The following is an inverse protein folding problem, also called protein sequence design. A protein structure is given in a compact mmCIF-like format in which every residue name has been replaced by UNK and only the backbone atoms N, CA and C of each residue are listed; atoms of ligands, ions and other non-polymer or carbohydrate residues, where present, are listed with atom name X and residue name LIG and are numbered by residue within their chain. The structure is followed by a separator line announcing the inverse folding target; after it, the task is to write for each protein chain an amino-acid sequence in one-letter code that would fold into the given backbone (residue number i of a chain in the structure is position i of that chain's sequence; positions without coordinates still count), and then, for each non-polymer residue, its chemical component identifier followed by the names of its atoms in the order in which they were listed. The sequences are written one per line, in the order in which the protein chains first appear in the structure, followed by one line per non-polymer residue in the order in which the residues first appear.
data_IF_046133017987
#
_entry.id   IF_046133017987
#
_cell.length_a   1.000
_cell.length_b   1.000
_cell.length_c   1.000
_cell.angle_alpha   90.00
_cell.angle_beta   90.00
_cell.angle_gamma   90.00
#
_symmetry.space_group_name_H-M   'P 1'
#
loop_
_entity.id
_entity.type
_entity.pdbx_description
1 polymer ?
#
# COMPACT_ATOMS: atom_id res chain seq x y z
N UNK A 1 44.88 1.01 -33.34
CA UNK A 1 43.88 0.74 -33.38
C UNK A 1 42.55 0.75 -32.52
N UNK A 2 42.81 1.49 -31.24
CA UNK A 2 41.75 1.75 -30.21
C UNK A 2 41.26 3.16 -29.80
N UNK A 3 41.35 3.86 -31.39
CA UNK A 3 40.76 5.48 -30.79
C UNK A 3 39.49 5.42 -31.08
N UNK A 4 38.81 4.74 -32.35
CA UNK A 4 37.45 4.97 -32.91
C UNK A 4 36.76 3.79 -31.94
N UNK A 5 37.13 2.93 -31.36
CA UNK A 5 36.33 1.86 -30.48
C UNK A 5 36.14 2.83 -28.89
N UNK A 6 37.03 4.12 -28.22
CA UNK A 6 37.03 4.23 -27.25
C UNK A 6 35.95 5.76 -27.50
N UNK A 7 36.20 6.52 -28.86
CA UNK A 7 35.49 7.57 -29.59
C UNK A 7 33.87 6.83 -29.52
N UNK A 8 33.69 5.76 -30.12
CA UNK A 8 32.11 5.39 -29.77
C UNK A 8 31.80 5.22 -28.73
N UNK A 9 32.59 4.58 -27.85
CA UNK A 9 32.39 3.82 -26.58
C UNK A 9 31.82 5.64 -25.54
N UNK A 10 32.55 6.19 -25.97
CA UNK A 10 32.45 7.91 -25.37
C UNK A 10 31.24 7.97 -25.78
N UNK A 11 31.12 8.43 -27.39
CA UNK A 11 29.95 9.16 -27.81
C UNK A 11 28.71 8.27 -27.16
N UNK A 12 28.70 7.00 -27.41
CA UNK A 12 27.16 6.37 -26.63
C UNK A 12 26.68 6.83 -25.17
N UNK A 13 27.84 7.26 -24.42
CA UNK A 13 28.14 7.51 -23.00
C UNK A 13 27.45 8.94 -22.68
N UNK A 14 27.63 9.79 -23.22
CA UNK A 14 27.26 10.96 -23.51
C UNK A 14 25.86 10.79 -23.93
N UNK A 15 24.98 10.22 -25.06
CA UNK A 15 23.98 10.23 -25.40
C UNK A 15 23.26 9.33 -24.59
N UNK A 16 23.83 8.30 -24.24
CA UNK A 16 22.70 7.68 -23.03
C UNK A 16 22.45 8.72 -21.64
N UNK A 17 23.47 9.48 -21.13
CA UNK A 17 23.19 10.70 -20.15
C UNK A 17 22.37 11.84 -20.89
N UNK A 18 22.42 12.06 -21.61
CA UNK A 18 21.57 13.35 -22.13
C UNK A 18 20.26 12.90 -22.35
N UNK A 19 20.23 11.25 -23.12
CA UNK A 19 18.57 10.77 -22.86
C UNK A 19 17.96 10.24 -21.04
N UNK A 20 18.76 9.85 -20.13
CA UNK A 20 18.27 9.95 -19.22
C UNK A 20 18.11 10.93 -18.52
N UNK A 21 18.71 12.24 -18.69
CA UNK A 21 18.73 13.80 -18.41
C UNK A 21 17.26 14.46 -18.91
N UNK A 22 17.23 13.84 -20.07
CA UNK A 22 15.39 14.35 -20.53
C UNK A 22 14.07 13.31 -20.06
N UNK A 23 14.97 12.00 -19.77
CA UNK A 23 13.50 11.31 -19.51
C UNK A 23 13.20 11.60 -17.69
N UNK A 24 14.55 12.14 -16.83
CA UNK A 24 14.41 12.80 -15.88
C UNK A 24 13.50 14.27 -15.80
N UNK A 25 13.67 14.78 -16.66
CA UNK A 25 12.90 16.33 -16.73
C UNK A 25 11.35 16.02 -16.87
N UNK A 26 11.28 14.84 -17.83
CA UNK A 26 9.78 14.51 -18.07
C UNK A 26 9.56 14.37 -16.96
N UNK A 27 9.54 13.10 -16.51
CA UNK A 27 9.23 12.84 -15.17
C UNK A 27 8.86 13.79 -13.89
N UNK A 28 9.63 14.54 -13.80
CA UNK A 28 9.55 15.54 -12.86
C UNK A 28 8.32 16.74 -13.54
N UNK A 29 8.73 16.99 -14.74
CA UNK A 29 7.43 17.85 -15.38
C UNK A 29 5.88 17.11 -15.55
N UNK A 30 5.92 15.82 -15.46
CA UNK A 30 4.49 14.98 -15.95
C UNK A 30 4.32 14.93 -14.57
N UNK A 31 4.51 14.60 -13.63
CA UNK A 31 4.44 13.86 -12.44
C UNK A 31 4.78 14.51 -10.87
N UNK A 32 6.17 14.80 -11.33
CA UNK A 32 7.12 15.11 -9.64
C UNK A 32 6.24 15.54 -8.19
N UNK A 33 5.77 16.87 -8.68
CA UNK A 33 4.72 17.79 -7.68
C UNK A 33 3.45 17.01 -7.58
N UNK A 34 2.78 16.37 -8.56
CA UNK A 34 1.62 15.54 -8.10
C UNK A 34 1.30 14.52 -7.85
N UNK A 35 2.56 13.65 -7.61
CA UNK A 35 2.76 12.42 -6.96
C UNK A 35 2.93 12.72 -5.41
N UNK A 36 3.68 13.79 -5.29
CA UNK A 36 4.58 14.31 -3.94
C UNK A 36 3.19 14.96 -3.10
N UNK A 37 2.78 16.16 -4.02
CA UNK A 37 1.61 16.63 -2.82
C UNK A 37 0.13 15.93 -2.72
N UNK A 38 -0.24 14.78 -3.29
CA UNK A 38 -0.82 13.69 -3.14
C UNK A 38 -0.25 12.79 -2.15
N UNK A 39 0.82 12.34 -2.24
CA UNK A 39 1.13 10.73 -1.23
C UNK A 39 2.33 10.69 -0.22
N UNK A 40 3.07 12.14 -0.35
CA UNK A 40 4.11 12.11 0.33
C UNK A 40 4.36 12.62 1.88
N UNK A 41 4.33 11.74 2.82
CA UNK A 41 4.07 12.56 3.91
C UNK A 41 2.66 12.55 4.47
N UNK A 42 1.64 11.40 4.10
CA UNK A 42 0.42 11.90 4.17
C UNK A 42 -0.05 9.59 4.65
N UNK A 43 -1.01 10.25 5.51
CA UNK A 43 -1.29 8.64 5.99
C UNK A 43 -1.86 8.03 4.60
N UNK A 44 -1.96 6.51 4.31
CA UNK A 44 -1.32 5.40 5.32
C UNK A 44 0.45 5.71 4.77
N UNK A 45 0.78 5.84 3.98
CA UNK A 45 2.39 6.39 3.24
C UNK A 45 3.15 6.69 4.82
N UNK A 46 2.50 7.29 5.28
CA UNK A 46 3.22 8.19 7.09
C UNK A 46 2.72 8.31 8.06
N UNK A 47 3.11 7.69 9.18
CA UNK A 47 2.16 8.36 10.16
C UNK A 47 1.99 9.71 10.17
N UNK A 48 0.43 10.05 10.03
CA UNK A 48 0.19 11.53 9.99
C UNK A 48 -0.97 11.93 10.24
N UNK A 49 -1.40 12.97 10.73
CA UNK A 49 -3.23 13.33 10.75
C UNK A 49 -3.48 13.54 9.49
N UNK A 50 -2.61 13.81 8.15
CA UNK A 50 -2.80 14.24 7.15
C UNK A 50 -3.27 13.15 6.35
N UNK A 51 -4.41 12.79 5.67
CA UNK A 51 -4.67 11.43 4.89
C UNK A 51 -4.34 11.54 3.61
N UNK A 52 -3.66 11.08 2.39
CA UNK A 52 -4.43 10.77 0.91
C UNK A 52 -5.37 10.31 0.98
N UNK A 53 -6.37 11.15 -0.02
CA UNK A 53 -7.03 11.01 -0.74
C UNK A 53 -7.57 9.76 -1.15
N UNK A 54 -9.29 8.90 -1.17
CA UNK A 54 -9.24 7.88 -2.02
C UNK A 54 -9.21 8.21 -3.43
N UNK A 55 -9.53 9.25 -3.87
CA UNK A 55 -8.98 10.14 -5.18
C UNK A 55 -7.95 9.82 -5.69
N UNK A 56 -7.38 10.96 -5.00
CA UNK A 56 -5.94 10.53 -5.02
C UNK A 56 -4.99 9.62 -4.90
N UNK A 57 -4.93 9.05 -4.16
CA UNK A 57 -4.67 7.14 -4.56
C UNK A 57 -4.73 6.47 -5.74
N UNK A 58 -6.46 6.70 -6.00
CA UNK A 58 -6.81 6.04 -7.66
C UNK A 58 -5.93 6.74 -8.35
N UNK A 59 -6.00 7.80 -8.54
CA UNK A 59 -5.44 8.85 -9.63
C UNK A 59 -4.07 8.57 -10.01
N UNK A 60 -3.30 8.06 -8.24
CA UNK A 60 -1.72 7.89 -8.60
C UNK A 60 -1.36 6.63 -9.03
N UNK A 61 -1.91 5.46 -8.88
CA UNK A 61 -1.50 4.32 -8.56
C UNK A 61 -2.26 2.66 -9.30
N UNK A 62 -3.14 3.58 -9.72
CA UNK A 62 -4.72 2.81 -10.95
C UNK A 62 -3.86 2.57 -11.73
N UNK A 63 -4.27 1.43 -12.52
CA UNK A 63 -4.06 1.53 -13.94
C UNK A 63 -4.38 2.27 -15.20
N UNK A 64 -3.01 2.66 -15.80
CA UNK A 64 -3.32 4.50 -16.56
C UNK A 64 -3.66 5.35 -15.53
N UNK A 65 -3.20 4.94 -14.58
CA UNK A 65 -3.31 6.43 -13.42
C UNK A 65 -1.58 7.09 -13.54
N UNK A 66 -1.12 8.42 -13.07
CA UNK A 66 -0.40 9.21 -12.96
C UNK A 66 1.56 7.78 -13.14
N UNK A 67 1.26 7.58 -12.47
CA UNK A 67 2.62 6.76 -12.20
C UNK A 67 2.89 5.48 -13.02
N UNK A 68 1.84 4.77 -13.68
CA UNK A 68 1.39 3.32 -14.80
C UNK A 68 1.57 3.88 -15.76
N UNK A 69 1.20 5.31 -16.00
CA UNK A 69 1.21 6.12 -17.62
C UNK A 69 2.65 6.36 -17.78
N UNK A 70 3.10 7.03 -16.98
CA UNK A 70 4.92 7.13 -17.08
C UNK A 70 5.36 6.38 -17.51
N UNK A 71 5.42 5.37 -16.86
CA UNK A 71 5.67 3.72 -16.73
C UNK A 71 5.91 3.10 -17.93
N UNK A 72 4.41 2.96 -18.53
CA UNK A 72 4.45 2.11 -19.88
C UNK A 72 4.67 2.80 -20.80
N UNK A 73 4.95 4.23 -20.56
CA UNK A 73 5.23 5.18 -22.31
C UNK A 73 6.73 5.02 -22.32
N UNK A 74 7.29 5.49 -21.09
CA UNK A 74 8.87 5.96 -21.46
C UNK A 74 9.55 4.99 -20.63
N UNK A 75 9.20 3.95 -19.49
CA UNK A 75 10.25 3.43 -18.84
C UNK A 75 10.39 2.15 -19.50
N UNK A 76 8.77 0.96 -19.44
CA UNK A 76 8.83 -0.12 -19.69
C UNK A 76 9.55 -0.33 -20.73
N UNK A 77 9.79 0.24 -22.31
CA UNK A 77 10.37 -0.51 -23.29
C UNK A 77 11.98 -0.27 -22.90
N UNK A 78 12.80 0.79 -21.96
CA UNK A 78 13.58 0.26 -21.55
C UNK A 78 14.12 -0.17 -20.35
N UNK A 79 13.22 -0.73 -19.56
CA UNK A 79 13.43 -1.40 -18.35
C UNK A 79 13.57 -3.12 -18.67
N UNK A 80 14.26 -3.70 -17.63
CA UNK A 80 14.30 -5.40 -17.63
C UNK A 80 14.25 -5.49 -16.21
N UNK A 81 12.48 -5.69 -16.79
CA UNK A 81 11.56 -6.07 -15.00
C UNK A 81 11.89 -7.68 -14.98
N UNK A 82 12.57 -8.56 -15.33
CA UNK A 82 12.68 -9.92 -15.11
C UNK A 82 13.90 -10.12 -13.97
N UNK A 83 14.84 -8.88 -13.80
CA UNK A 83 15.51 -8.74 -12.34
C UNK A 83 14.76 -7.79 -11.31
N UNK A 84 15.23 -8.72 -10.29
CA UNK A 84 14.89 -7.58 -9.48
C UNK A 84 15.82 -7.71 -8.34
N UNK A 85 16.27 -5.83 -7.86
CA UNK A 85 15.37 -4.76 -7.93
C UNK A 85 14.87 -4.58 -9.83
N UNK A 86 14.61 -3.65 -10.52
CA UNK A 86 14.58 -3.46 -11.66
C UNK A 86 15.38 -2.89 -12.14
N UNK A 87 15.91 -3.15 -13.52
CA UNK A 87 17.23 -2.59 -13.92
C UNK A 87 16.86 -1.79 -15.57
N UNK A 88 17.60 -0.68 -16.19
CA UNK A 88 17.77 -0.35 -17.15
C UNK A 88 18.47 -1.79 -18.37
N UNK A 89 17.73 -2.15 -19.51
CA UNK A 89 18.40 -2.85 -20.44
C UNK A 89 19.78 -2.44 -21.13
N UNK A 90 20.93 -3.24 -21.07
CA UNK A 90 21.94 -2.89 -21.42
C UNK A 90 21.48 -2.77 -23.43
N UNK A 91 22.58 -1.36 -23.35
CA UNK A 91 22.58 -0.23 -24.75
C UNK A 91 23.56 -1.24 -25.42
N UNK A 92 23.87 -0.59 -26.58
CA UNK A 92 25.11 -0.29 -27.59
C UNK A 92 26.13 -0.79 -26.57
N UNK A 93 27.26 -1.33 -26.57
CA UNK A 93 28.28 -1.53 -25.83
C UNK A 93 28.30 -2.33 -24.78
N UNK A 94 27.16 -2.75 -23.91
CA UNK A 94 26.80 -3.20 -22.83
C UNK A 94 26.76 -1.91 -21.72
N UNK A 95 26.20 -1.04 -22.45
CA UNK A 95 26.29 0.09 -21.29
C UNK A 95 24.99 0.68 -20.48
N UNK A 96 24.81 1.19 -19.32
CA UNK A 96 23.55 1.39 -18.86
C UNK A 96 22.88 2.25 -18.97
N UNK A 97 21.50 2.94 -19.37
CA UNK A 97 21.45 4.29 -19.06
C UNK A 97 21.20 4.80 -17.68
N UNK A 98 21.49 6.24 -17.75
CA UNK A 98 21.04 6.91 -16.58
C UNK A 98 20.02 7.38 -16.74
N UNK A 99 19.09 6.42 -16.38
CA UNK A 99 17.51 7.27 -16.62
C UNK A 99 16.69 7.31 -14.84
N UNK A 100 15.90 7.80 -14.73
CA UNK A 100 14.93 7.90 -13.23
C UNK A 100 15.02 6.66 -12.79
N UNK A 101 15.49 6.78 -11.36
CA UNK A 101 15.04 5.43 -10.67
C UNK A 101 13.67 4.72 -11.06
N UNK A 102 14.02 3.43 -11.08
CA UNK A 102 12.75 2.10 -11.16
C UNK A 102 11.94 2.01 -9.93
N UNK A 103 13.18 2.32 -8.94
CA UNK A 103 12.34 1.76 -7.36
C UNK A 103 10.89 2.07 -7.23
N UNK A 104 10.40 3.53 -7.51
CA UNK A 104 9.35 3.56 -7.62
C UNK A 104 8.35 2.82 -8.08
N UNK A 105 8.39 2.75 -9.30
CA UNK A 105 7.81 1.75 -10.75
C UNK A 105 7.58 0.52 -10.37
N UNK A 106 8.55 0.25 -9.71
CA UNK A 106 8.39 -1.59 -9.37
C UNK A 106 7.36 -1.25 -7.80
N UNK A 107 7.94 -0.57 -6.97
CA UNK A 107 7.09 -0.68 -5.77
C UNK A 107 5.28 0.15 -6.19
N UNK A 108 5.04 0.94 -6.44
CA UNK A 108 4.11 1.03 -7.18
C UNK A 108 3.17 0.34 -8.12
N UNK A 109 3.81 -1.02 -9.33
CA UNK A 109 3.19 -2.48 -9.26
C UNK A 109 2.59 -2.94 -8.35
N UNK A 110 3.59 -3.39 -7.16
CA UNK A 110 3.14 -4.21 -6.43
C UNK A 110 2.18 -3.62 -5.08
N UNK A 111 2.29 -2.15 -5.20
CA UNK A 111 0.96 -1.23 -4.72
C UNK A 111 -0.48 -1.58 -5.36
N UNK A 112 -0.23 -1.51 -7.14
CA UNK A 112 -1.47 -1.59 -7.72
C UNK A 112 -2.03 -3.20 -7.79
N UNK A 113 -0.99 -4.03 -7.80
CA UNK A 113 -1.24 -5.64 -7.32
C UNK A 113 -2.35 -5.90 -6.32
N UNK A 114 -1.83 -5.26 -5.46
CA UNK A 114 -3.18 -5.70 -4.02
C UNK A 114 -4.05 -5.05 -3.75
N UNK A 115 -3.89 -3.71 -4.31
CA UNK A 115 -5.22 -2.69 -3.81
C UNK A 115 -6.11 -2.51 -5.50
N UNK A 116 -5.34 -2.66 -6.54
CA UNK A 116 -6.68 -2.40 -8.03
C UNK A 116 -6.54 -3.84 -8.86
N UNK A 117 -6.53 -5.19 -7.88
CA UNK A 117 -6.35 -6.20 -8.74
C UNK A 117 -8.18 -6.67 -8.90
N UNK A 118 -9.20 -5.95 -8.62
CA UNK A 118 -10.89 -5.76 -9.15
C UNK A 118 -10.68 -5.47 -10.38
N UNK A 119 -11.52 -5.81 -11.36
CA UNK A 119 -12.21 -5.70 -12.53
C UNK A 119 -11.60 -4.49 -13.10
N UNK A 120 -11.24 -3.76 -14.00
CA UNK A 120 -10.88 -2.90 -14.49
C UNK A 120 -9.77 -1.64 -13.84
N UNK A 121 -9.16 -2.44 -12.34
CA UNK A 121 -7.83 -1.28 -11.83
C UNK A 121 -8.33 -0.69 -11.64
N UNK A 122 -9.47 0.21 -12.24
CA UNK A 122 -9.98 1.86 -11.54
C UNK A 122 -9.86 2.33 -10.51
N UNK A 123 -10.28 1.48 -9.53
CA UNK A 123 -10.82 1.95 -7.94
C UNK A 123 -9.85 1.07 -7.09
N UNK A 124 -9.36 1.69 -6.42
CA UNK A 124 -9.09 0.67 -5.33
C UNK A 124 -10.11 -0.44 -4.30
N UNK A 125 -9.43 -1.26 -4.42
CA UNK A 125 -10.35 -2.41 -3.00
C UNK A 125 -9.10 -3.51 -2.79
N UNK A 126 -9.10 -4.09 -1.94
CA UNK A 126 -8.53 -5.06 -1.43
C UNK A 126 -9.01 -5.48 -0.14
N UNK A 127 -8.72 -6.70 0.10
CA UNK A 127 -9.50 -7.80 1.22
C UNK A 127 -8.39 -8.68 1.93
N UNK A 128 -9.62 -8.96 3.18
CA UNK A 128 -8.54 -9.24 4.33
C UNK A 128 -9.65 -10.78 5.19
N UNK A 129 -9.17 -11.34 5.92
CA UNK A 129 -9.94 -12.16 6.88
C UNK A 129 -9.69 -11.75 8.13
N UNK A 130 -10.78 -11.49 8.89
CA UNK A 130 -11.36 -11.68 10.15
C UNK A 130 -11.30 -12.40 10.94
N UNK A 131 -10.82 -13.18 12.21
CA UNK A 131 -11.17 -13.83 12.99
C UNK A 131 -11.06 -13.70 14.29
N UNK A 132 -11.84 -14.09 15.44
CA UNK A 132 -11.67 -13.93 16.93
C UNK A 132 -11.44 -14.76 17.72
N UNK A 133 -9.65 -14.81 17.71
CA UNK A 133 -8.97 -15.49 18.34
C UNK A 133 -9.27 -16.04 19.66
N UNK A 134 -9.37 -14.77 20.64
CA UNK A 134 -9.21 -14.91 21.86
C UNK A 134 -10.13 -13.81 22.48
N UNK A 135 -11.00 -14.04 23.08
CA UNK A 135 -11.78 -12.91 23.66
C UNK A 135 -12.08 -13.28 25.09
N UNK A 136 -11.95 -11.80 26.51
CA UNK A 136 -12.07 -12.55 27.93
C UNK A 136 -13.56 -12.71 28.14
N UNK A 137 -14.07 -13.54 28.73
CA UNK A 137 -15.49 -14.01 29.15
C UNK A 137 -15.90 -12.69 29.67
N UNK A 138 -15.95 -11.94 30.23
CA UNK A 138 -16.49 -10.80 31.00
C UNK A 138 -16.86 -9.64 29.74
N UNK A 139 -16.71 -10.41 28.28
CA UNK A 139 -17.34 -10.02 26.87
C UNK A 139 -18.10 -11.23 26.72
N UNK A 140 -19.43 -10.55 26.88
CA UNK A 140 -20.90 -11.91 26.29
C UNK A 140 -20.80 -11.74 24.72
N UNK A 141 -20.51 -10.32 23.88
CA UNK A 141 -20.79 -9.65 22.42
C UNK A 141 -19.70 -9.13 22.21
N UNK A 142 -18.74 -9.46 21.06
CA UNK A 142 -18.11 -8.75 20.21
C UNK A 142 -18.92 -8.40 18.91
N UNK A 143 -19.05 -7.02 18.64
CA UNK A 143 -19.44 -6.83 17.19
C UNK A 143 -18.52 -6.12 16.23
N UNK A 144 -18.11 -6.44 15.21
CA UNK A 144 -16.92 -5.56 14.66
C UNK A 144 -17.81 -5.74 13.39
N UNK A 145 -18.21 -3.92 13.04
CA UNK A 145 -18.73 -3.35 11.44
C UNK A 145 -17.53 -2.63 10.82
N UNK A 146 -17.42 -3.51 9.64
CA UNK A 146 -16.05 -2.88 8.42
C UNK A 146 -16.88 -2.32 7.36
N UNK A 147 -17.58 -0.92 7.19
CA UNK A 147 -18.13 -0.61 6.52
C UNK A 147 -19.79 -1.08 5.91
N UNK A 148 -20.07 -1.68 6.77
CA UNK A 148 -21.45 -2.11 6.65
C UNK A 148 -21.69 -3.92 6.73
N UNK A 149 -19.95 -4.33 7.02
CA UNK A 149 -19.72 -5.98 6.65
C UNK A 149 -19.85 -6.73 8.34
N UNK A 150 -20.91 -7.45 8.80
CA UNK A 150 -20.46 -7.16 10.32
C UNK A 150 -20.55 -8.77 11.10
N UNK A 151 -19.64 -8.90 12.37
CA UNK A 151 -19.32 -10.09 12.21
C UNK A 151 -19.99 -9.83 14.66
N UNK A 152 -20.79 -10.47 14.27
CA UNK A 152 -21.20 -10.93 15.81
C UNK A 152 -20.45 -12.22 16.43
N UNK A 153 -19.94 -11.82 17.67
CA UNK A 153 -19.19 -13.27 17.98
C UNK A 153 -19.58 -13.20 19.68
N UNK A 154 -19.94 -14.53 19.70
CA UNK A 154 -20.21 -14.46 21.56
C UNK A 154 -20.03 -15.98 22.11
N UNK A 155 -18.41 -16.20 22.38
CA UNK A 155 -17.69 -17.19 22.20
C UNK A 155 -18.30 -18.60 21.98
N UNK A 156 -18.61 -18.91 20.49
CA UNK A 156 -19.33 -19.85 19.42
C UNK A 156 -17.79 -20.05 18.56
N UNK A 157 -18.53 -21.09 17.59
CA UNK A 157 -16.96 -21.39 17.04
C UNK A 157 -16.37 -20.52 15.95
N UNK A 158 -15.00 -20.30 16.11
CA UNK A 158 -14.53 -20.00 14.93
C UNK A 158 -14.82 -19.28 14.10
N UNK A 159 -15.49 -18.51 12.65
CA UNK A 159 -15.99 -18.11 11.87
C UNK A 159 -15.31 -16.69 11.18
N UNK A 160 -14.31 -16.85 10.43
CA UNK A 160 -13.83 -15.76 9.79
C UNK A 160 -14.77 -15.15 9.02
N UNK A 161 -15.08 -13.75 9.22
CA UNK A 161 -15.34 -12.64 8.49
C UNK A 161 -14.38 -11.87 7.48
N UNK A 162 -14.73 -12.69 6.10
CA UNK A 162 -14.04 -12.21 4.77
C UNK A 162 -14.60 -10.34 4.87
N UNK A 163 -13.39 -9.61 4.57
CA UNK A 163 -14.09 -8.04 4.14
C UNK A 163 -13.28 -7.67 3.46
N UNK A 164 -13.87 -6.76 2.24
CA UNK A 164 -13.88 -6.13 0.96
C UNK A 164 -13.44 -4.53 1.92
N UNK A 165 -12.17 -3.49 1.40
CA UNK A 165 -12.85 -2.72 1.87
C UNK A 165 -12.06 -1.96 0.40
N UNK A 166 -13.00 -0.77 0.06
CA UNK A 166 -14.27 -0.37 0.67
C UNK A 166 -15.07 -1.19 0.52
N UNK A 167 -16.16 -1.24 1.45
CA UNK A 167 -17.90 -1.87 1.41
C UNK A 167 -18.56 -0.81 1.28
N UNK A 168 -19.88 -1.94 1.20
CA UNK A 168 -21.02 -1.67 0.65
C UNK A 168 -21.33 0.11 1.08
N UNK A 169 -20.77 0.66 2.33
CA UNK A 169 -21.01 1.73 2.32
C UNK A 169 -19.67 3.00 1.76
N UNK A 170 -18.99 2.40 1.25
CA UNK A 170 -18.34 3.32 0.28
C UNK A 170 -17.02 3.84 0.75
N UNK A 171 -16.24 3.24 2.14
CA UNK A 171 -14.99 3.16 2.76
C UNK A 171 -15.26 4.23 3.78
N UNK A 172 -16.07 4.25 4.83
CA UNK A 172 -16.36 5.69 5.38
C UNK A 172 -15.81 4.68 6.92
N UNK A 173 -15.98 3.84 7.64
CA UNK A 173 -15.64 3.36 9.28
C UNK A 173 -15.81 2.06 9.29
N UNK A 174 -14.94 1.76 10.55
CA UNK A 174 -14.92 0.44 11.11
C UNK A 174 -14.61 0.76 12.60
N UNK A 175 -15.73 -0.07 13.03
CA UNK A 175 -16.19 -0.28 14.30
C UNK A 175 -15.50 -1.83 14.69
N UNK A 176 -15.37 -1.60 16.17
CA UNK A 176 -15.02 -2.49 17.24
C UNK A 176 -16.22 -2.48 18.16
N UNK A 177 -17.24 -3.14 18.84
CA UNK A 177 -17.90 -2.51 19.93
C UNK A 177 -17.83 -4.43 21.01
N UNK A 178 -17.22 -4.05 22.10
CA UNK A 178 -17.38 -5.18 23.32
C UNK A 178 -18.66 -4.84 24.43
N UNK A 179 -19.46 -5.66 24.33
CA UNK A 179 -20.48 -5.68 25.48
C UNK A 179 -20.52 -6.47 26.41
N UNK A 180 -20.59 -6.50 27.26
CA UNK A 180 -21.73 -5.64 27.61
C UNK A 180 -20.60 -4.38 27.93
N UNK A 181 -21.28 -2.99 28.02
CA UNK A 181 -20.72 -1.92 27.46
C UNK A 181 -20.07 -1.03 28.65
N UNK A 182 -19.00 -0.78 29.48
CA UNK A 182 -18.93 -0.56 30.50
C UNK A 182 -18.66 1.28 30.62
N UNK A 183 -17.89 1.54 29.30
CA UNK A 183 -18.40 2.99 29.21
C UNK A 183 -18.78 3.10 27.79
N UNK A 184 -18.92 4.21 27.04
CA UNK A 184 -18.90 4.17 25.21
C UNK A 184 -17.97 4.43 24.74
N UNK A 185 -17.04 5.03 25.31
CA UNK A 185 -15.52 5.89 24.70
C UNK A 185 -14.50 4.33 24.82
N UNK A 186 -15.05 3.81 25.56
CA UNK A 186 -13.71 2.55 26.37
C UNK A 186 -14.12 0.85 25.24
N UNK A 187 -15.33 0.91 25.25
CA UNK A 187 -15.88 -0.55 24.60
C UNK A 187 -16.42 -0.38 23.68
N UNK A 188 -15.76 0.88 22.95
CA UNK A 188 -16.35 1.12 21.04
C UNK A 188 -15.08 2.19 21.05
N UNK A 189 -14.32 1.11 19.93
CA UNK A 189 -13.19 1.63 19.31
C UNK A 189 -14.03 1.98 17.48
N UNK A 190 -13.89 3.62 17.78
CA UNK A 190 -14.76 4.06 16.35
C UNK A 190 -13.61 4.63 15.55
N UNK A 191 -13.25 4.19 14.45
CA UNK A 191 -12.64 4.98 12.92
C UNK A 191 -13.18 5.49 11.98
N UNK A 192 -12.93 6.33 11.05
CA UNK A 192 -13.41 7.03 10.36
C UNK A 192 -12.80 7.66 9.03
N UNK A 193 -13.11 7.86 7.63
CA UNK A 193 -12.14 8.14 6.40
C UNK A 193 -12.04 7.30 5.63
N UNK A 194 -11.63 7.40 4.49
CA UNK A 194 -11.23 6.98 2.93
C UNK A 194 -10.40 5.42 3.75
N UNK A 195 -9.47 5.60 4.97
CA UNK A 195 -8.69 4.87 5.75
C UNK A 195 -9.02 4.17 7.02
N UNK A 196 -10.29 4.12 7.36
CA UNK A 196 -10.82 4.06 8.45
C UNK A 196 -10.38 2.63 9.15
N UNK A 197 -9.98 1.49 8.21
CA UNK A 197 -9.50 0.83 8.34
C UNK A 197 -8.42 -0.25 8.67
N UNK A 198 -7.22 0.83 8.30
CA UNK A 198 -6.19 0.60 8.54
C UNK A 198 -5.60 1.34 10.00
N UNK A 199 -6.76 2.41 10.51
CA UNK A 199 -6.67 3.36 11.75
C UNK A 199 -7.23 2.41 12.88
N UNK A 200 -8.32 0.97 12.39
CA UNK A 200 -9.01 0.32 13.21
C UNK A 200 -7.85 -0.16 13.56
N UNK A 201 -6.60 -1.20 12.91
CA UNK A 201 -5.67 -2.13 12.56
C UNK A 201 -4.07 -1.30 13.58
N UNK A 202 -4.15 -0.33 13.19
CA UNK A 202 -3.22 0.71 14.25
C UNK A 202 -3.68 1.47 15.52
N UNK A 203 -4.55 0.81 15.56
CA UNK A 203 -5.65 1.41 17.17
C UNK A 203 -5.21 -0.51 17.76
N UNK A 204 -4.64 -1.22 17.51
CA UNK A 204 -4.36 -2.27 18.20
C UNK A 204 -3.03 -2.91 18.27
N UNK A 205 -2.91 -3.25 19.45
CA UNK A 205 -1.69 -3.65 19.98
C UNK A 205 -0.97 -4.87 18.47
N UNK A 206 0.02 -5.30 18.06
CA UNK A 206 0.33 -6.37 17.55
C UNK A 206 1.00 -7.36 18.07
N UNK A 207 0.78 -7.96 18.26
CA UNK A 207 1.55 -9.74 18.75
C UNK A 207 2.04 -10.40 18.26
N UNK A 208 3.68 -10.68 18.54
CA UNK A 208 4.43 -11.86 17.46
C UNK A 208 3.83 -12.47 17.22
N UNK A 209 3.91 -13.22 16.48
CA UNK A 209 3.34 -14.94 15.49
C UNK A 209 4.48 -15.30 14.49
N UNK A 210 5.05 -16.70 15.06
CA UNK A 210 5.87 -17.59 14.24
C UNK A 210 5.23 -17.81 12.92
N UNK A 211 3.82 -17.64 12.50
CA UNK A 211 3.30 -18.31 10.89
C UNK A 211 3.09 -16.89 10.54
N UNK A 212 3.46 -17.31 9.28
CA UNK A 212 3.39 -16.27 8.09
C UNK A 212 2.37 -15.99 7.11
N UNK A 213 1.84 -14.93 7.53
CA UNK A 213 0.69 -14.31 6.84
C UNK A 213 -0.34 -14.26 7.53
N UNK A 214 -0.29 -14.45 8.89
CA UNK A 214 -1.56 -14.70 10.00
C UNK A 214 -0.83 -13.02 10.87
N UNK A 215 -1.08 -11.98 11.04
CA UNK A 215 -1.48 -11.55 12.09
C UNK A 215 -1.90 -11.30 13.43
N UNK A 216 -1.67 -11.20 14.74
CA UNK A 216 -2.48 -11.17 15.96
C UNK A 216 -2.25 -9.65 16.42
N UNK A 217 -3.86 -8.74 16.34
CA UNK A 217 -4.07 -7.79 16.74
C UNK A 217 -4.77 -8.05 18.01
N UNK A 218 -4.12 -7.10 19.19
CA UNK A 218 -4.84 -7.15 20.90
C UNK A 218 -5.48 -6.35 21.00
N UNK A 219 -6.63 -5.95 21.48
CA UNK A 219 -7.80 -5.08 21.95
C UNK A 219 -7.98 -4.52 23.20
N UNK A 220 -7.69 -3.86 24.01
CA UNK A 220 -8.43 -3.38 25.20
C UNK A 220 -9.48 -2.75 25.10
N UNK A 221 -10.53 -3.48 26.06
CA UNK A 221 -11.87 -2.67 26.06
C UNK A 221 -12.29 -2.70 27.54
N UNK A 222 -11.64 -1.68 28.34
CA UNK A 222 -11.65 -1.30 29.65
C UNK A 222 -11.35 -2.53 30.76
N UNK A 223 -9.87 -2.67 30.40
CA UNK A 223 -9.11 -3.96 31.20
C UNK A 223 -9.49 -5.56 29.97
N UNK A 224 -10.55 -5.54 29.61
CA UNK A 224 -10.74 -6.48 28.85
C UNK A 224 -10.16 -6.83 27.83
N UNK A 225 -9.08 -7.67 27.16
CA UNK A 225 -8.97 -8.54 25.97
C UNK A 225 -9.37 -9.12 25.19
N UNK A 226 -9.00 -8.54 23.88
CA UNK A 226 -9.85 -9.12 22.46
C UNK A 226 -8.63 -9.84 21.85
N UNK A 227 -8.00 -10.81 20.95
CA UNK A 227 -7.35 -10.76 20.13
C UNK A 227 -7.73 -11.56 18.63
N UNK A 228 -8.15 -10.77 18.06
CA UNK A 228 -7.91 -10.68 16.80
C UNK A 228 -6.89 -11.37 15.89
N UNK A 229 -7.45 -12.09 14.67
CA UNK A 229 -6.24 -12.70 13.88
C UNK A 229 -6.96 -12.08 12.35
N UNK A 230 -5.83 -11.51 11.99
CA UNK A 230 -6.30 -10.86 10.29
C UNK A 230 -5.38 -11.44 9.62
N UNK A 231 -5.86 -11.90 8.30
CA UNK A 231 -5.09 -12.62 7.50
C UNK A 231 -5.49 -12.12 5.98
N UNK A 232 -4.46 -12.04 4.87
CA UNK A 232 -4.72 -10.92 3.76
C UNK A 232 -3.98 -11.73 2.60
N UNK A 233 -3.99 -10.87 1.59
CA UNK A 233 -3.22 -11.59 0.42
C UNK A 233 -1.46 -11.73 0.83
N UNK A 234 -0.87 -12.67 0.33
CA UNK A 234 0.43 -13.16 0.49
C UNK A 234 1.89 -12.37 0.57
N UNK A 235 0.96 -11.82 -0.26
CA UNK A 235 2.26 -9.94 -0.56
C UNK A 235 1.69 -8.13 0.34
N UNK A 236 0.73 -8.98 1.28
CA UNK A 236 0.37 -7.79 1.93
C UNK A 236 -0.01 -7.67 2.90
N UNK A 237 0.66 -7.15 4.12
CA UNK A 237 0.39 -7.05 6.00
C UNK A 237 -0.02 -6.07 5.81
N UNK A 238 -1.59 -5.59 5.78
CA UNK A 238 -2.75 -4.54 5.87
C UNK A 238 -1.82 -3.78 7.84
N UNK A 239 -1.74 -4.65 8.44
CA UNK A 239 -1.32 -4.74 9.86
C UNK A 239 0.43 -3.51 10.38
N UNK A 240 1.21 -3.50 9.31
CA UNK A 240 2.39 -3.25 9.04
C UNK A 240 2.67 -2.24 8.05
N UNK A 241 1.35 -2.44 7.23
CA UNK A 241 1.88 -1.33 6.07
C UNK A 241 2.69 -1.01 5.44
N UNK A 242 3.91 -1.83 5.45
CA UNK A 242 5.09 -2.03 4.92
C UNK A 242 4.59 -1.30 3.67
N UNK A 243 4.12 -2.51 2.86
CA UNK A 243 4.07 -1.99 1.12
C UNK A 243 3.80 -0.17 1.11
N UNK A 244 3.19 0.24 1.55
CA UNK A 244 2.70 1.42 1.57
C UNK A 244 3.78 2.55 2.33
N UNK A 245 4.63 1.90 3.71
CA UNK A 245 5.42 3.15 4.60
C UNK A 245 6.55 2.72 3.65
N UNK A 246 6.77 1.67 2.67
CA UNK A 246 8.35 1.79 1.96
C UNK A 246 8.34 2.48 0.01
N UNK A 247 6.89 2.69 -0.17
CA UNK A 247 6.76 3.86 -1.21
C UNK A 247 7.64 5.29 -1.07
N UNK A 248 7.86 5.96 -1.63
CA UNK A 248 7.98 7.16 -2.45
C UNK A 248 7.82 7.93 -3.36
N UNK A 249 7.60 8.50 -3.19
CA UNK A 249 7.11 9.11 -4.94
C UNK A 249 8.54 9.69 -5.61
N UNK A 250 8.63 9.64 -6.98
CA UNK A 250 10.17 9.99 -7.40
C UNK A 250 10.92 11.19 -7.02
N UNK A 251 11.97 11.19 -6.72
CA UNK A 251 12.54 12.62 -6.11
C UNK A 251 13.19 13.41 -7.37
N UNK A 252 13.19 14.82 -6.82
CA UNK A 252 13.49 15.98 -7.66
C UNK A 252 14.93 15.28 -8.65
N UNK A 253 14.98 15.70 -9.82
CA UNK A 253 16.06 15.68 -10.49
C UNK A 253 16.99 16.51 -9.71
N UNK A 254 18.28 16.33 -9.48
CA UNK A 254 19.56 17.51 -8.97
C UNK A 254 20.05 18.20 -10.10
#
# INVERSE_FOLDING_TARGET
KNILLDLTKQGTRKINAGTGDVLNTQMEAMMGDDCRDAIDGRYPFADSPQEVSAEDFNRIFASGGVLDAFWSKQLAPLADTASDPWRYKPTEGNMTLQGPDLTPFQQAKQIRSVFFNSEGGKKFSWSMQISVVDMDPAITELVIDIDGQVLRYAHGPDRPLKVTWPGPRNGSMAEITASPRIRQDTSTLLTGGPWALFHLLDAGMVQETAVRGRQLVEYDFDGRRVVLEITAGRDFNPVSRELLQNFSCPARAL
#
